data_IF_998675516704
#
_entry.id   IF_998675516704
#
_cell.length_a   1.000
_cell.length_b   1.000
_cell.length_c   1.000
_cell.angle_alpha   90.00
_cell.angle_beta   90.00
_cell.angle_gamma   90.00
#
_symmetry.space_group_name_H-M   'P 1'
#
loop_
_entity.id
_entity.type
_entity.pdbx_description
1 polymer ?
#
# COMPACT_ATOMS: atom_id res chain seq x y z
N UNK A 1 -2.55 0.56 26.97
CA UNK A 1 -1.90 2.34 26.54
C UNK A 1 -1.21 1.63 25.83
N UNK A 2 -1.04 2.04 24.82
CA UNK A 2 0.33 2.02 23.42
C UNK A 2 1.58 2.32 24.66
N UNK A 3 2.23 1.22 24.44
CA UNK A 3 4.15 1.71 24.72
C UNK A 3 4.38 2.20 23.27
N UNK A 4 5.41 3.45 23.90
CA UNK A 4 5.84 4.17 22.40
C UNK A 4 7.29 3.96 22.54
N UNK A 5 7.79 3.80 21.22
CA UNK A 5 9.25 3.67 20.83
C UNK A 5 9.79 4.82 20.77
N UNK A 6 10.95 5.81 21.38
CA UNK A 6 11.64 6.70 21.20
C UNK A 6 12.27 6.24 19.51
N UNK A 7 11.55 7.18 18.58
CA UNK A 7 12.42 6.79 17.28
C UNK A 7 13.19 8.30 16.61
N UNK A 8 14.39 8.15 15.83
CA UNK A 8 14.47 9.13 15.26
C UNK A 8 14.14 9.59 13.91
N UNK A 9 13.48 10.42 13.15
CA UNK A 9 13.88 10.46 11.45
C UNK A 9 15.44 10.42 11.12
N UNK A 10 15.59 9.67 10.03
CA UNK A 10 16.84 9.46 9.56
C UNK A 10 16.83 10.59 8.43
N UNK A 11 15.70 10.48 7.62
CA UNK A 11 15.58 11.65 6.12
C UNK A 11 13.81 11.79 5.65
N UNK A 12 13.89 12.71 5.66
CA UNK A 12 12.33 13.22 5.28
C UNK A 12 12.16 13.28 3.52
N UNK A 13 12.10 12.27 2.84
CA UNK A 13 12.06 12.48 0.90
C UNK A 13 10.83 12.95 0.57
N UNK A 14 10.59 14.07 0.28
CA UNK A 14 9.54 14.83 -0.42
C UNK A 14 9.75 14.65 -1.94
N UNK A 15 8.76 13.98 -2.47
CA UNK A 15 8.69 13.62 -3.68
C UNK A 15 8.16 14.85 -4.34
N UNK A 16 6.78 16.02 -3.80
CA UNK A 16 6.37 17.07 -4.00
C UNK A 16 5.90 18.06 -2.88
N UNK A 17 5.14 19.01 -3.33
CA UNK A 17 4.73 19.81 -2.19
C UNK A 17 3.49 19.02 -1.14
N UNK A 18 3.34 18.06 -1.15
CA UNK A 18 2.36 16.92 -0.32
C UNK A 18 2.46 15.79 0.10
N UNK A 19 3.65 15.34 -0.88
CA UNK A 19 4.23 13.90 -0.94
C UNK A 19 5.04 13.71 -0.14
N UNK A 20 5.16 12.79 0.99
CA UNK A 20 6.51 12.25 1.07
C UNK A 20 7.10 11.21 1.51
N UNK A 21 7.78 10.39 1.80
CA UNK A 21 8.90 9.55 2.51
C UNK A 21 9.26 9.51 3.38
N UNK A 22 8.67 9.26 4.88
CA UNK A 22 9.88 9.61 5.82
C UNK A 22 10.47 8.64 6.72
N UNK A 23 11.76 8.59 6.65
CA UNK A 23 12.65 7.28 7.27
C UNK A 23 12.73 7.25 8.51
N UNK A 24 12.96 6.66 9.17
CA UNK A 24 12.84 6.25 11.07
C UNK A 24 13.69 5.32 11.51
N UNK A 25 14.52 5.92 12.58
CA UNK A 25 15.48 5.00 13.00
C UNK A 25 14.82 4.21 14.48
N UNK A 26 13.80 3.00 14.26
CA UNK A 26 13.47 2.92 15.70
C UNK A 26 13.37 1.05 15.66
N UNK A 27 13.68 0.55 16.67
CA UNK A 27 13.00 -0.81 16.54
C UNK A 27 12.31 -1.55 17.39
N UNK A 28 11.01 -1.36 16.15
CA UNK A 28 9.74 -1.89 16.06
C UNK A 28 9.28 -3.48 16.31
N UNK A 29 10.88 -4.54 16.56
CA UNK A 29 10.86 -5.42 16.73
C UNK A 29 9.98 -5.99 15.34
N UNK A 30 9.87 -7.53 15.48
CA UNK A 30 9.07 -8.45 14.31
C UNK A 30 7.25 -7.82 14.05
N UNK A 31 7.45 -8.08 12.87
CA UNK A 31 6.20 -7.46 11.88
C UNK A 31 6.67 -8.65 10.71
N UNK A 32 4.98 -7.85 9.96
CA UNK A 32 4.45 -9.39 8.90
C UNK A 32 4.34 -7.56 7.88
N UNK A 33 4.86 -8.01 6.85
CA UNK A 33 5.02 -6.76 5.47
C UNK A 33 3.90 -6.88 4.72
N UNK A 34 3.15 -5.84 4.71
CA UNK A 34 1.73 -4.79 4.76
C UNK A 34 1.14 -4.44 6.34
N UNK A 35 1.94 -4.64 7.17
CA UNK A 35 1.08 -4.03 8.41
C UNK A 35 1.68 -2.53 8.45
N UNK A 36 0.57 -1.96 9.53
CA UNK A 36 0.64 -0.86 9.56
C UNK A 36 1.25 -0.47 11.17
N UNK A 37 2.00 0.63 11.59
CA UNK A 37 2.32 1.35 13.00
C UNK A 37 1.29 2.51 13.16
N UNK A 38 1.29 2.91 14.07
CA UNK A 38 0.82 4.48 14.66
C UNK A 38 2.64 5.19 14.79
N UNK A 39 1.96 6.05 14.23
CA UNK A 39 3.15 7.54 14.26
C UNK A 39 3.01 8.52 14.62
N UNK A 40 3.54 9.16 15.87
CA UNK A 40 2.70 10.15 16.04
C UNK A 40 4.07 11.44 16.50
N UNK A 41 3.51 12.36 17.51
CA UNK A 41 4.43 13.33 17.95
C UNK A 41 3.44 14.08 19.70
N UNK A 42 4.65 14.45 20.30
CA UNK A 42 3.67 15.11 21.51
C UNK A 42 3.13 16.02 21.39
N UNK A 43 1.99 15.87 22.17
CA UNK A 43 1.02 17.02 22.02
C UNK A 43 0.04 17.40 23.61
N UNK A 44 0.67 18.31 24.50
CA UNK A 44 0.59 18.54 25.66
C UNK A 44 1.25 16.87 26.64
N UNK A 45 0.20 16.40 27.43
CA UNK A 45 0.57 15.42 27.70
C UNK A 45 0.40 14.22 27.20
N UNK A 46 -0.49 14.10 26.22
CA UNK A 46 -0.62 12.82 24.85
C UNK A 46 0.04 12.94 23.91
N UNK A 47 -0.45 12.05 23.34
CA UNK A 47 0.19 12.03 21.66
C UNK A 47 -0.75 12.18 20.61
N UNK A 48 -0.54 12.58 20.15
CA UNK A 48 -1.28 13.02 18.43
C UNK A 48 -0.47 11.38 17.58
N UNK A 49 -1.30 10.92 16.85
CA UNK A 49 -0.66 9.74 16.52
C UNK A 49 -1.96 8.96 15.53
N UNK A 50 -1.06 8.97 14.30
CA UNK A 50 -2.42 8.32 13.22
C UNK A 50 -1.29 7.17 12.46
N UNK A 51 -2.23 5.43 11.79
CA UNK A 51 -1.83 4.67 11.58
C UNK A 51 -1.33 4.93 10.10
N UNK A 52 -0.04 4.40 9.89
CA UNK A 52 1.05 4.57 8.57
C UNK A 52 1.30 3.38 8.20
N UNK A 53 0.67 2.92 7.31
CA UNK A 53 1.38 1.51 6.54
C UNK A 53 2.84 1.21 6.36
N UNK A 54 3.56 0.46 6.17
CA UNK A 54 5.02 0.22 6.17
C UNK A 54 5.23 -0.06 4.74
N UNK A 55 6.33 0.43 4.40
CA UNK A 55 7.16 0.55 3.24
C UNK A 55 8.13 -0.27 3.25
N UNK A 56 8.80 -0.78 4.52
CA UNK A 56 9.97 -1.22 3.95
C UNK A 56 9.55 -3.27 4.76
N UNK A 57 10.13 -3.90 4.43
CA UNK A 57 9.60 -4.98 4.68
C UNK A 57 10.62 -5.10 6.44
N UNK A 58 10.39 -6.33 7.26
CA UNK A 58 11.05 -6.48 8.06
C UNK A 58 12.84 -6.39 8.62
N UNK A 59 13.10 -7.51 7.55
CA UNK A 59 14.83 -7.13 7.40
C UNK A 59 15.44 -5.91 6.97
N UNK A 60 14.63 -4.56 6.46
CA UNK A 60 14.93 -3.38 6.10
C UNK A 60 15.62 -2.92 7.68
N UNK A 61 16.81 -2.23 7.97
CA UNK A 61 17.00 -1.29 8.85
C UNK A 61 15.82 -0.53 9.27
N UNK A 62 15.40 -0.02 8.78
CA UNK A 62 14.86 1.63 9.24
C UNK A 62 13.23 1.42 8.49
N UNK A 63 12.10 1.95 9.49
CA UNK A 63 11.14 1.81 9.14
C UNK A 63 10.78 3.07 8.17
N UNK A 64 10.24 2.61 6.79
CA UNK A 64 9.64 4.24 6.24
C UNK A 64 8.00 4.13 5.92
N UNK A 65 7.94 5.35 6.05
CA UNK A 65 6.00 5.44 5.66
C UNK A 65 6.14 6.46 4.98
N UNK A 66 5.06 6.31 4.02
CA UNK A 66 5.22 7.31 2.35
C UNK A 66 3.40 7.57 2.83
N UNK A 67 3.31 8.93 2.89
CA UNK A 67 2.01 9.73 3.06
C UNK A 67 1.64 11.00 2.48
N UNK A 68 0.48 11.82 2.26
CA UNK A 68 0.11 12.32 1.55
C UNK A 68 -0.20 13.15 3.19
N UNK A 69 0.47 15.05 2.60
CA UNK A 69 -0.10 15.50 3.90
C UNK A 69 -1.73 15.92 3.27
N UNK A 70 -2.66 16.38 4.92
CA UNK A 70 -3.86 16.97 4.78
C UNK A 70 -3.70 18.12 5.22
N UNK A 71 -4.01 19.39 4.54
CA UNK A 71 -3.40 20.87 5.01
C UNK A 71 -4.81 20.69 6.48
N UNK A 72 -5.83 20.58 6.77
CA UNK A 72 -6.33 21.12 7.65
C UNK A 72 -5.93 19.96 8.96
N UNK A 73 -4.95 18.83 8.56
CA UNK A 73 -4.81 17.58 9.65
C UNK A 73 -4.00 18.01 10.45
N UNK A 74 -4.22 17.57 12.09
CA UNK A 74 -3.51 18.19 13.41
C UNK A 74 -2.12 17.28 12.73
N UNK A 75 -1.85 16.42 12.55
CA UNK A 75 -0.19 15.42 12.63
C UNK A 75 0.64 15.40 11.17
N UNK A 76 -0.06 15.60 10.31
CA UNK A 76 0.26 15.25 8.56
C UNK A 76 1.40 16.09 8.63
N UNK A 77 1.10 17.53 8.32
CA UNK A 77 1.69 18.98 8.25
C UNK A 77 3.25 18.84 9.26
N UNK A 78 2.45 18.34 10.65
CA UNK A 78 3.55 18.54 11.33
C UNK A 78 4.79 17.11 11.26
N UNK A 79 4.48 16.60 10.65
CA UNK A 79 5.34 15.15 10.19
C UNK A 79 6.30 15.57 8.58
N UNK A 80 5.51 16.23 8.03
CA UNK A 80 5.93 16.92 6.67
C UNK A 80 6.97 17.87 7.30
N UNK A 81 7.26 18.42 8.57
CA UNK A 81 7.77 19.19 8.52
C UNK A 81 9.19 18.84 8.97
N UNK A 82 9.40 17.71 9.62
CA UNK A 82 10.58 17.00 10.39
C UNK A 82 11.46 16.80 9.43
N UNK A 83 13.03 17.28 10.03
CA UNK A 83 13.94 17.37 9.37
C UNK A 83 14.66 16.09 10.27
N UNK A 84 15.97 15.21 9.38
CA UNK A 84 16.99 14.01 9.90
C UNK A 84 17.16 14.72 11.42
N UNK A 85 17.34 13.85 12.64
CA UNK A 85 17.83 14.24 13.81
C UNK A 85 16.32 14.59 14.68
N UNK A 86 15.46 14.57 14.11
CA UNK A 86 14.05 15.08 15.22
C UNK A 86 13.51 14.14 15.79
N UNK A 87 12.73 14.33 16.92
CA UNK A 87 12.24 12.97 17.68
C UNK A 87 11.14 12.69 16.88
N UNK A 88 10.70 11.49 17.15
CA UNK A 88 9.80 11.13 16.49
C UNK A 88 8.57 9.55 17.62
N UNK A 89 7.68 9.04 17.44
CA UNK A 89 6.71 8.21 18.37
C UNK A 89 6.42 7.38 17.69
N UNK A 90 6.61 6.05 18.00
CA UNK A 90 6.34 4.74 16.97
C UNK A 90 5.26 4.06 18.22
N UNK A 91 4.57 3.19 17.83
CA UNK A 91 3.76 2.37 18.85
C UNK A 91 4.52 1.05 18.37
N UNK A 92 4.76 0.50 19.46
CA UNK A 92 5.37 -0.89 19.82
C UNK A 92 4.71 -1.96 19.33
N UNK A 93 3.47 -2.11 18.68
CA UNK A 93 2.65 -2.89 18.63
C UNK A 93 2.56 -2.29 16.81
N UNK A 94 2.77 -3.09 15.98
CA UNK A 94 2.43 -3.38 14.44
C UNK A 94 0.75 -3.88 14.66
N UNK A 95 0.10 -3.67 13.50
CA UNK A 95 -1.01 -4.37 13.50
C UNK A 95 -1.68 -4.25 11.55
N UNK A 96 -2.84 -4.81 11.57
CA UNK A 96 -3.30 -4.58 10.20
C UNK A 96 -3.29 -6.21 9.41
N UNK A 97 -4.20 -6.29 8.54
CA UNK A 97 -4.23 -7.95 7.94
C UNK A 97 -4.20 -7.77 6.29
N UNK A 98 -3.44 -6.55 6.10
CA UNK A 98 -3.20 -6.65 4.51
C UNK A 98 -1.98 -7.41 4.33
N UNK A 99 -1.55 -8.52 4.63
CA UNK A 99 -0.99 -9.41 4.70
C UNK A 99 -0.91 -10.61 3.87
N UNK A 100 0.11 -11.21 3.67
CA UNK A 100 0.29 -12.72 2.80
C UNK A 100 -0.45 -13.55 3.32
N UNK A 101 -0.19 -13.96 4.60
CA UNK A 101 -0.35 -15.13 5.61
C UNK A 101 -1.82 -14.92 5.90
N UNK A 102 -2.97 -14.01 5.62
CA UNK A 102 -4.04 -13.98 5.90
C UNK A 102 -4.63 -14.39 4.44
N UNK A 103 -4.26 -14.23 3.19
CA UNK A 103 -4.94 -14.97 1.93
C UNK A 103 -4.82 -16.10 1.57
N UNK A 104 -6.35 -16.85 1.28
CA UNK A 104 -6.60 -18.16 1.44
C UNK A 104 -5.66 -18.62 0.38
N UNK A 105 -5.62 -20.06 -0.34
CA UNK A 105 -4.71 -20.58 -0.91
C UNK A 105 -5.80 -20.24 -2.48
N UNK A 106 -5.22 -19.26 -3.07
CA UNK A 106 -5.13 -19.14 -4.92
C UNK A 106 -3.45 -19.02 -5.80
N UNK A 107 -3.84 -18.60 -6.88
CA UNK A 107 -3.41 -18.40 -7.82
C UNK A 107 -2.40 -17.30 -8.01
N UNK A 108 -3.35 -16.21 -8.16
CA UNK A 108 -3.14 -14.99 -8.59
C UNK A 108 -3.41 -13.78 -7.60
N UNK A 109 -2.17 -13.20 -7.14
CA UNK A 109 -2.81 -12.10 -6.37
C UNK A 109 -2.75 -10.96 -7.40
N UNK A 110 -3.73 -10.30 -6.53
CA UNK A 110 -4.17 -8.86 -7.61
C UNK A 110 -3.96 -7.43 -6.34
N UNK A 111 -2.97 -6.71 -6.51
CA UNK A 111 -3.07 -5.54 -5.17
C UNK A 111 -3.32 -4.15 -6.43
N UNK A 112 -4.37 -3.62 -5.89
CA UNK A 112 -5.22 -2.82 -5.88
C UNK A 112 -4.84 -1.26 -5.03
N UNK A 113 -4.00 -0.71 -5.41
CA UNK A 113 -3.55 0.71 -5.02
C UNK A 113 -3.83 1.97 -5.43
N UNK A 114 -4.49 3.00 -4.67
CA UNK A 114 -4.39 4.46 -5.21
C UNK A 114 -3.84 5.12 -4.02
N UNK A 115 -2.87 6.60 -5.02
CA UNK A 115 -2.25 6.89 -3.69
C UNK A 115 -1.11 6.56 -3.00
N UNK A 116 -1.14 7.01 -2.02
CA UNK A 116 -0.18 6.17 -1.15
C UNK A 116 -0.70 5.00 -0.40
N UNK A 117 -1.63 4.72 -0.96
CA UNK A 117 -2.26 2.92 -0.68
C UNK A 117 -1.19 1.79 -1.43
N UNK A 118 -0.13 2.75 -2.24
CA UNK A 118 1.28 1.57 -2.56
C UNK A 118 1.54 1.00 -1.58
N UNK A 119 2.26 1.85 -0.32
CA UNK A 119 3.05 1.29 0.88
C UNK A 119 3.27 -0.26 1.16
N UNK A 120 1.91 -0.23 1.88
CA UNK A 120 2.14 -1.70 2.21
C UNK A 120 2.40 -3.21 0.52
N UNK A 121 1.61 -2.57 -0.51
CA UNK A 121 2.27 -3.26 -1.33
C UNK A 121 3.42 -3.38 -1.94
N UNK A 122 4.28 -2.00 -1.61
CA UNK A 122 5.76 -2.16 -1.77
C UNK A 122 6.50 -3.13 -0.85
N UNK A 123 5.77 -3.16 0.73
CA UNK A 123 6.83 -4.00 1.61
C UNK A 123 6.54 -5.50 1.20
N UNK A 124 5.05 -5.89 0.81
CA UNK A 124 4.66 -7.42 0.24
C UNK A 124 5.36 -7.55 -0.76
N UNK A 125 5.34 -6.59 -1.81
CA UNK A 125 6.32 -6.84 -3.19
C UNK A 125 8.26 -6.85 -3.20
N UNK A 126 8.56 -6.64 -1.56
CA UNK A 126 9.96 -6.54 -1.66
C UNK A 126 10.60 -7.64 -0.76
N UNK A 127 9.48 -8.56 0.03
CA UNK A 127 9.18 -9.68 0.84
C UNK A 127 9.07 -11.17 -0.41
N UNK A 128 9.84 -11.92 0.07
CA UNK A 128 9.99 -13.58 -0.70
C UNK A 128 8.78 -13.98 -0.41
N UNK A 129 7.46 -13.30 0.53
CA UNK A 129 6.33 -14.70 0.78
C UNK A 129 5.44 -14.39 -0.44
N UNK A 130 4.82 -13.63 -1.03
CA UNK A 130 4.28 -12.93 -1.90
C UNK A 130 4.62 -14.27 -3.82
N UNK A 131 6.26 -14.20 -3.47
CA UNK A 131 6.60 -15.07 -4.58
C UNK A 131 6.85 -16.56 -4.85
N UNK A 132 6.81 -16.78 -3.52
CA UNK A 132 6.80 -18.39 -3.26
C UNK A 132 5.15 -18.72 -3.36
N UNK A 133 4.22 -17.83 -3.09
CA UNK A 133 2.79 -18.89 -2.49
C UNK A 133 1.89 -18.14 -3.93
N UNK A 134 2.16 -17.23 -5.00
CA UNK A 134 1.27 -16.50 -6.01
C UNK A 134 2.03 -17.50 -7.24
N UNK A 135 1.95 -17.58 -8.18
CA UNK A 135 1.99 -17.68 -9.34
C UNK A 135 1.96 -16.77 -10.27
N UNK A 136 1.57 -15.91 -10.21
CA UNK A 136 1.07 -14.28 -10.57
C UNK A 136 0.37 -13.32 -9.33
N UNK A 137 1.55 -12.48 -9.68
CA UNK A 137 1.18 -10.62 -8.77
C UNK A 137 1.47 -9.65 -9.30
N UNK A 138 -0.26 -8.99 -9.67
CA UNK A 138 -0.44 -8.03 -10.01
C UNK A 138 -0.32 -6.66 -8.88
N UNK A 139 0.30 -5.76 -9.64
CA UNK A 139 0.04 -4.65 -9.13
C UNK A 139 -0.63 -3.48 -10.00
N UNK A 140 -1.47 -3.09 -9.74
CA UNK A 140 -2.37 -2.08 -10.14
C UNK A 140 -2.41 -0.41 -9.54
N UNK A 141 -1.56 0.43 -9.97
CA UNK A 141 -1.49 1.41 -8.75
C UNK A 141 -2.21 2.79 -9.47
N UNK A 142 -3.12 3.39 -8.95
CA UNK A 142 -3.55 4.49 -9.86
C UNK A 142 -3.35 5.76 -9.23
N UNK A 143 -2.84 6.65 -9.76
CA UNK A 143 -3.02 7.96 -9.31
C UNK A 143 -3.59 8.91 -10.52
N UNK A 144 -3.79 10.75 -9.80
CA UNK A 144 -4.25 11.47 -10.44
C UNK A 144 -3.55 12.11 -12.19
N UNK A 145 -1.98 12.33 -11.20
CA UNK A 145 -0.98 12.70 -12.39
C UNK A 145 -0.02 12.07 -12.14
N UNK A 146 1.01 12.00 -13.65
CA UNK A 146 2.20 10.83 -13.69
C UNK A 146 3.34 11.40 -12.89
N UNK A 147 3.07 12.49 -12.16
CA UNK A 147 4.57 12.82 -11.24
C UNK A 147 3.82 12.44 -9.89
N UNK A 148 2.85 11.99 -9.63
CA UNK A 148 2.39 11.45 -8.26
C UNK A 148 3.07 9.63 -8.16
N UNK A 149 3.28 8.99 -9.58
CA UNK A 149 3.57 8.19 -9.91
C UNK A 149 4.85 7.66 -8.62
N UNK A 150 4.99 7.12 -7.83
CA UNK A 150 5.83 6.80 -6.58
C UNK A 150 6.67 5.68 -6.93
N UNK A 151 8.24 5.69 -6.31
CA UNK A 151 8.99 4.45 -6.52
C UNK A 151 8.95 3.51 -7.78
N UNK A 152 9.27 4.30 -8.89
CA UNK A 152 9.09 3.46 -10.06
C UNK A 152 10.13 2.59 -10.30
N UNK A 153 11.49 3.29 -10.16
CA UNK A 153 12.69 2.66 -9.64
C UNK A 153 12.94 1.33 -8.73
N UNK A 154 11.89 1.04 -7.54
CA UNK A 154 11.61 -0.24 -7.05
C UNK A 154 10.99 -1.41 -7.46
N UNK A 155 9.70 -0.28 -8.20
CA UNK A 155 8.91 -1.34 -9.18
C UNK A 155 9.65 -1.76 -10.02
N UNK A 156 10.57 -1.05 -10.97
CA UNK A 156 11.53 -1.55 -12.03
C UNK A 156 12.77 -2.96 -11.51
N UNK A 157 12.95 -2.62 -10.55
CA UNK A 157 13.85 -3.57 -10.14
C UNK A 157 13.53 -5.24 -9.51
N UNK A 158 12.17 -4.95 -9.38
CA UNK A 158 11.47 -6.25 -8.70
C UNK A 158 10.52 -6.65 -9.95
N UNK A 159 10.13 -5.76 -11.12
CA UNK A 159 9.81 -6.62 -12.47
C UNK A 159 11.04 -7.10 -13.56
N UNK A 160 11.95 -6.40 -12.98
CA UNK A 160 13.31 -7.13 -13.57
C UNK A 160 13.66 -8.59 -12.56
N UNK A 161 13.41 -8.67 -11.42
CA UNK A 161 13.87 -9.71 -10.89
C UNK A 161 12.77 -10.82 -10.84
N UNK A 162 11.59 -10.86 -11.00
CA UNK A 162 10.87 -11.89 -11.33
C UNK A 162 9.92 -11.92 -12.52
N UNK A 163 10.15 -11.50 -13.53
CA UNK A 163 9.51 -11.14 -14.98
C UNK A 163 8.26 -11.50 -14.95
N UNK A 164 7.90 -12.56 -15.98
CA UNK A 164 6.73 -13.07 -16.15
C UNK A 164 5.51 -12.85 -15.02
N UNK A 165 6.70 -13.43 -13.61
CA UNK A 165 5.16 -13.80 -12.43
C UNK A 165 4.56 -12.59 -12.38
N UNK A 166 5.55 -11.64 -12.58
CA UNK A 166 4.70 -9.65 -12.11
C UNK A 166 4.26 -9.25 -13.29
N UNK A 167 3.10 -7.83 -12.65
CA UNK A 167 2.17 -7.25 -13.76
C UNK A 167 2.59 -5.72 -13.15
N UNK A 168 3.02 -5.11 -13.79
CA UNK A 168 2.46 -3.58 -13.17
C UNK A 168 2.12 -3.21 -14.16
N UNK A 169 0.92 -2.47 -13.72
CA UNK A 169 -0.15 -1.53 -14.35
C UNK A 169 -0.33 -0.10 -13.88
N UNK A 170 0.29 0.81 -14.47
CA UNK A 170 -0.02 1.78 -14.02
C UNK A 170 -1.40 2.68 -14.25
N UNK A 171 -2.13 3.71 -13.70
CA UNK A 171 -3.30 3.99 -13.83
C UNK A 171 -3.46 5.84 -13.81
N UNK A 172 -3.28 6.58 -14.73
CA UNK A 172 -3.08 7.83 -14.72
C UNK A 172 -4.06 8.72 -15.24
N UNK A 173 -5.25 9.36 -14.35
CA UNK A 173 -6.45 9.28 -14.47
C UNK A 173 -7.06 10.47 -15.04
N UNK A 174 -5.96 11.56 -15.25
CA UNK A 174 -6.02 12.91 -15.22
C UNK A 174 -5.38 13.61 -16.62
N UNK A 175 -4.62 12.55 -17.03
CA UNK A 175 -3.61 13.03 -18.06
C UNK A 175 -3.46 11.77 -18.73
N UNK A 176 -2.54 11.90 -20.16
CA UNK A 176 -2.31 10.74 -20.83
C UNK A 176 -0.43 10.59 -20.47
N UNK A 177 -0.47 9.27 -20.33
CA UNK A 177 0.72 8.88 -19.90
C UNK A 177 0.95 7.52 -20.83
N UNK A 178 1.90 7.64 -21.85
CA UNK A 178 2.41 6.01 -22.96
C UNK A 178 2.83 5.57 -21.60
N UNK A 179 2.22 3.99 -21.75
CA UNK A 179 1.97 2.92 -21.29
C UNK A 179 1.41 2.70 -19.63
N UNK A 180 0.40 3.97 -19.38
CA UNK A 180 -0.75 3.90 -18.98
C UNK A 180 -1.87 3.69 -18.56
N UNK A 181 -2.59 3.08 -18.18
CA UNK A 181 -4.32 3.34 -18.35
C UNK A 181 -4.61 4.66 -17.98
N UNK A 182 -5.90 5.27 -18.57
CA UNK A 182 -6.10 6.05 -18.06
C UNK A 182 -7.74 6.47 -17.80
N UNK A 183 -8.27 5.46 -17.35
CA UNK A 183 -9.87 5.38 -16.39
C UNK A 183 -9.57 4.95 -15.33
N UNK A 184 -10.57 5.43 -14.36
CA UNK A 184 -10.74 4.74 -12.99
C UNK A 184 -10.76 2.95 -12.97
N UNK A 185 -9.74 2.33 -12.07
CA UNK A 185 -10.02 0.79 -11.80
C UNK A 185 -11.54 0.58 -12.18
N UNK A 186 -12.59 0.56 -11.56
CA UNK A 186 -13.76 0.03 -11.92
C UNK A 186 -14.45 -0.04 -12.98
N UNK A 187 -14.18 1.11 -13.76
CA UNK A 187 -14.21 0.92 -15.67
C UNK A 187 -13.08 -0.22 -16.30
N UNK A 188 -11.99 0.05 -15.80
CA UNK A 188 -11.11 -0.91 -16.61
C UNK A 188 -11.15 -1.94 -16.22
N UNK A 189 -12.20 -2.79 -14.48
CA UNK A 189 -12.45 -3.74 -14.92
C UNK A 189 -14.12 -4.13 -15.24
N UNK A 190 -14.70 -3.13 -15.59
CA UNK A 190 -16.16 -3.11 -16.28
C UNK A 190 -15.61 -3.82 -18.10
N UNK A 191 -14.47 -2.85 -18.38
CA UNK A 191 -14.13 -3.15 -19.97
C UNK A 191 -13.51 -3.94 -20.41
N UNK A 192 -12.88 -5.20 -19.14
CA UNK A 192 -11.93 -5.87 -19.36
C UNK A 192 -10.61 -5.64 -19.67
N UNK A 193 -10.27 -4.22 -20.03
CA UNK A 193 -8.89 -3.46 -19.67
C UNK A 193 -7.97 -3.82 -19.08
N UNK A 194 -8.41 -4.13 -17.82
CA UNK A 194 -7.24 -4.91 -16.67
C UNK A 194 -6.72 -6.02 -17.19
N UNK A 195 -7.76 -6.93 -16.90
CA UNK A 195 -7.48 -8.00 -17.75
C UNK A 195 -6.88 -8.32 -18.67
N UNK A 196 -7.28 -7.51 -20.38
CA UNK A 196 -6.44 -7.50 -21.05
C UNK A 196 -5.11 -7.05 -20.86
N UNK A 197 -5.03 -6.61 -20.66
CA UNK A 197 -3.62 -5.74 -20.06
C UNK A 197 -2.32 -6.66 -19.62
N UNK A 198 -2.76 -7.60 -18.58
CA UNK A 198 -2.17 -8.23 -17.35
C UNK A 198 -2.25 -10.05 -18.42
N UNK A 199 -2.82 -10.21 -18.99
CA UNK A 199 -3.77 -11.78 -19.49
C UNK A 199 -3.64 -12.54 -18.35
N UNK A 200 -4.30 -11.67 -17.39
CA UNK A 200 -4.93 -13.07 -16.56
C UNK A 200 -6.30 -12.67 -16.22
N UNK A 201 -7.19 -13.52 -15.98
CA UNK A 201 -8.43 -13.48 -15.45
C UNK A 201 -8.57 -13.35 -13.86
N UNK A 202 -9.15 -12.09 -13.63
CA UNK A 202 -9.87 -11.65 -12.56
C UNK A 202 -11.25 -12.45 -11.97
N UNK A 203 -10.90 -13.91 -11.30
CA UNK A 203 -12.08 -14.65 -10.91
C UNK A 203 -12.13 -14.73 -9.61
N UNK A 204 -13.25 -15.86 -9.07
CA UNK A 204 -13.13 -15.94 -7.74
C UNK A 204 -12.99 -17.43 -7.61
N UNK A 205 -12.02 -18.34 -8.22
CA UNK A 205 -11.53 -19.63 -8.67
C UNK A 205 -9.93 -19.20 -8.21
N UNK A 206 -9.53 -18.28 -8.88
CA UNK A 206 -8.56 -18.26 -8.73
C UNK A 206 -7.57 -16.85 -8.16
N UNK A 207 -8.05 -16.14 -8.04
CA UNK A 207 -7.68 -14.35 -7.95
C UNK A 207 -7.96 -14.24 -6.24
N UNK A 208 -7.01 -14.15 -5.32
CA UNK A 208 -7.31 -13.22 -3.90
C UNK A 208 -6.81 -11.49 -4.97
N UNK A 209 -8.00 -10.02 -3.94
CA UNK A 209 -7.69 -9.08 -4.35
C UNK A 209 -7.32 -8.17 -3.20
N UNK A 210 -6.01 -7.63 -2.76
CA UNK A 210 -5.78 -6.71 -1.98
C UNK A 210 -5.60 -5.42 -2.32
N UNK A 211 -6.87 -4.28 -1.65
CA UNK A 211 -6.65 -3.44 -1.66
C UNK A 211 -6.57 -2.50 -0.89
N UNK A 212 -5.87 -0.90 -1.03
CA UNK A 212 -5.22 -0.05 -0.19
C UNK A 212 -5.44 1.07 -0.94
N UNK A 213 -5.88 2.13 0.17
CA UNK A 213 -5.90 3.84 -0.73
C UNK A 213 -7.53 4.52 -0.50
N UNK A 214 -8.40 4.90 -1.61
CA UNK A 214 -9.60 6.00 -1.53
C UNK A 214 -10.70 4.99 -1.02
N UNK A 215 -10.99 5.64 -0.46
CA UNK A 215 -12.55 5.03 0.46
C UNK A 215 -13.56 4.59 -0.92
N UNK A 216 -13.41 5.64 -2.16
CA UNK A 216 -14.10 5.89 -3.25
C UNK A 216 -13.83 4.42 -3.98
N UNK A 217 -12.78 4.79 -4.54
CA UNK A 217 -11.98 3.34 -5.00
C UNK A 217 -12.06 1.59 -4.72
N UNK A 218 -12.49 1.60 -2.83
CA UNK A 218 -12.41 0.31 -2.36
C UNK A 218 -13.45 0.07 -2.54
N UNK A 219 -14.84 0.97 -2.46
CA UNK A 219 -16.30 0.49 -1.92
C UNK A 219 -16.52 0.18 -3.80
N UNK A 220 -16.23 0.82 -5.00
CA UNK A 220 -16.79 0.99 -5.93
C UNK A 220 -16.20 -0.51 -6.76
N UNK A 221 -14.43 -0.69 -6.28
CA UNK A 221 -13.73 -1.76 -6.71
C UNK A 221 -14.59 -3.12 -5.89
N UNK A 222 -15.33 -3.42 -4.71
CA UNK A 222 -15.87 -4.25 -3.69
C UNK A 222 -16.76 -4.41 -4.22
N UNK A 223 -17.49 -3.44 -5.13
CA UNK A 223 -19.09 -3.89 -5.85
C UNK A 223 -18.98 -4.31 -7.21
N UNK A 224 -17.72 -4.35 -7.97
CA UNK A 224 -17.64 -4.83 -8.89
C UNK A 224 -17.20 -6.42 -8.74
N UNK A 225 -15.95 -6.55 -7.89
CA UNK A 225 -15.60 -7.83 -7.63
C UNK A 225 -16.72 -8.56 -6.65
N UNK A 226 -18.08 -7.86 -6.16
CA UNK A 226 -19.13 -9.20 -5.98
C UNK A 226 -20.09 -9.42 -7.00
N UNK A 227 -19.96 -8.59 -7.85
CA UNK A 227 -20.86 -8.88 -9.18
C UNK A 227 -19.87 -9.98 -10.02
N UNK A 228 -18.73 -10.39 -9.32
CA UNK A 228 -17.94 -11.15 -10.25
C UNK A 228 -18.07 -12.83 -8.91
N UNK A 229 -19.15 -12.52 -8.25
CA UNK A 229 -19.39 -13.53 -7.12
C UNK A 229 -17.62 -14.00 -6.13
N UNK A 230 -17.43 -12.93 -6.10
CA UNK A 230 -15.59 -12.17 -4.58
C UNK A 230 -16.42 -11.98 -3.64
N UNK A 231 -16.09 -12.44 -3.00
CA UNK A 231 -16.92 -12.07 -1.48
C UNK A 231 -15.65 -11.31 -0.28
N UNK A 232 -15.99 -10.38 0.12
CA UNK A 232 -14.74 -9.99 1.44
C UNK A 232 -14.16 -10.72 1.87
N UNK A 233 -13.19 -11.21 1.96
CA UNK A 233 -12.62 -12.32 3.25
C UNK A 233 -12.54 -11.82 4.54
N UNK A 234 -12.72 -12.67 5.16
CA UNK A 234 -12.90 -12.53 7.12
C UNK A 234 -12.54 -13.48 7.43
N UNK A 235 -11.05 -13.82 8.74
CA UNK A 235 -10.53 -14.95 9.64
C UNK A 235 -11.57 -15.99 9.65
N UNK A 236 -12.90 -15.82 9.77
CA UNK A 236 -13.83 -16.94 9.93
C UNK A 236 -14.76 -17.15 8.93
N UNK A 237 -14.84 -16.50 7.82
CA UNK A 237 -15.48 -16.72 6.57
C UNK A 237 -14.48 -16.34 5.41
N UNK A 238 -13.34 -17.22 5.01
CA UNK A 238 -12.65 -16.95 4.25
C UNK A 238 -13.61 -16.53 2.86
N UNK A 239 -12.96 -15.43 2.04
CA UNK A 239 -13.21 -14.73 0.47
C UNK A 239 -12.38 -13.93 0.03
N UNK A 240 -12.71 -13.46 -1.33
CA UNK A 240 -11.63 -13.39 -2.21
C UNK A 240 -10.65 -11.81 -2.06
N UNK A 241 -11.67 -10.84 -1.53
CA UNK A 241 -10.39 -9.57 -0.94
C UNK A 241 -10.62 -9.46 0.08
N UNK A 242 -9.29 -8.27 0.09
CA UNK A 242 -8.96 -8.03 1.74
C UNK A 242 -8.88 -6.28 1.39
N UNK A 243 -9.02 -5.42 2.30
CA UNK A 243 -9.26 -3.78 2.03
C UNK A 243 -8.69 -3.35 3.10
N UNK A 244 -8.06 -2.27 3.37
CA UNK A 244 -7.57 -1.46 3.87
C UNK A 244 -7.86 0.62 3.56
N UNK A 245 -8.46 0.94 4.24
CA UNK A 245 -8.90 2.44 4.10
C UNK A 245 -7.86 3.53 4.52
N UNK A 246 -7.54 4.09 3.83
CA UNK A 246 -7.14 5.46 4.44
C UNK A 246 -8.13 6.60 5.20
N UNK A 247 -8.07 6.99 5.91
CA UNK A 247 -8.83 8.18 6.25
C UNK A 247 -8.23 9.88 6.13
#
# INVERSE_FOLDING_TARGET
MSNWLNGKVIDNRRLNEYLTSLIIDADLGGYEAGQFVRIGLPDGDDVLARPYSLVNTPQERHLEVYFNVVEEGPLSPRLFDLQAGDDILVASNPSGFLTVSEIPDCKHLWMIATGTGIGPFLAILKSEAAWEKFEKVVLCYSVSYASELAYQQVIEMIQARHGEQFSYVPVVTRESRPGALDKRIPFLMQDGSLEQTTGIDLNASDSHVMMCGSSHMITDVSAELNGRDMKKHRRRDPGHFTTEKYH
#
